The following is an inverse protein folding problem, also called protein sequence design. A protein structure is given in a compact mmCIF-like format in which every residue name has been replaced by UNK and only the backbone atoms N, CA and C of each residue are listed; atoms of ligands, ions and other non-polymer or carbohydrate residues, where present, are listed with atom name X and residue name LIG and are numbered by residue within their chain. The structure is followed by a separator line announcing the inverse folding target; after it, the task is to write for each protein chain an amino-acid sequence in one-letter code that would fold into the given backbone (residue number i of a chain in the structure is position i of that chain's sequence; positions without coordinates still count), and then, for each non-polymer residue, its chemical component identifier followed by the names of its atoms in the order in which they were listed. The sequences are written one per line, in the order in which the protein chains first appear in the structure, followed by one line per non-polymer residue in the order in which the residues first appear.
data_IF_975733518216
#
_entry.id   IF_975733518216
#
_cell.length_a   1.000
_cell.length_b   1.000
_cell.length_c   1.000
_cell.angle_alpha   90.00
_cell.angle_beta   90.00
_cell.angle_gamma   90.00
#
_symmetry.space_group_name_H-M   'P 1'
#
loop_
_entity.id
_entity.type
_entity.pdbx_description
1 polymer ?
#
# COMPACT_ATOMS: atom_id res chain seq x y z
N UNK A 1 -52.43 41.33 -31.77
CA UNK A 1 -52.14 40.34 -33.25
C UNK A 1 -51.88 39.21 -32.58
N UNK A 2 -52.81 38.70 -33.18
CA UNK A 2 -53.35 36.98 -32.77
C UNK A 2 -52.26 35.98 -33.46
N UNK A 3 -51.12 35.73 -33.30
CA UNK A 3 -50.38 34.56 -33.78
C UNK A 3 -51.02 33.37 -33.71
N UNK A 4 -51.26 33.04 -35.49
CA UNK A 4 -52.29 31.86 -35.67
C UNK A 4 -51.65 30.42 -35.11
N UNK A 5 -52.63 30.31 -34.84
CA UNK A 5 -52.34 28.07 -34.02
C UNK A 5 -52.02 27.82 -35.02
N UNK A 6 -51.85 27.64 -36.11
CA UNK A 6 -50.72 26.86 -36.98
C UNK A 6 -49.34 26.57 -36.95
N UNK A 7 -49.02 28.13 -36.48
CA UNK A 7 -47.44 28.14 -37.05
C UNK A 7 -47.03 27.78 -35.07
N UNK A 8 -47.76 27.95 -34.09
CA UNK A 8 -47.19 27.80 -32.55
C UNK A 8 -46.94 26.42 -32.21
N UNK A 9 -47.63 25.73 -32.72
CA UNK A 9 -48.39 24.04 -32.23
C UNK A 9 -46.49 23.03 -32.91
N UNK A 10 -46.54 23.26 -34.56
CA UNK A 10 -45.24 22.68 -34.65
C UNK A 10 -44.46 23.28 -33.91
N UNK A 11 -44.07 24.59 -34.14
CA UNK A 11 -42.82 25.08 -33.15
C UNK A 11 -42.70 24.53 -31.64
N UNK A 12 -43.68 24.40 -30.75
CA UNK A 12 -44.05 23.68 -29.67
C UNK A 12 -43.18 22.04 -29.74
N UNK A 13 -43.34 21.25 -30.88
CA UNK A 13 -43.21 20.19 -30.33
C UNK A 13 -41.97 19.48 -31.07
N UNK A 14 -41.62 21.08 -32.01
CA UNK A 14 -39.96 20.49 -32.30
C UNK A 14 -39.60 21.00 -31.31
N UNK A 15 -39.82 22.13 -29.95
CA UNK A 15 -38.68 22.31 -29.06
C UNK A 15 -38.90 21.20 -27.66
N UNK A 16 -40.43 20.55 -28.22
CA UNK A 16 -40.39 19.53 -26.94
C UNK A 16 -39.34 18.17 -27.47
N UNK A 17 -39.17 17.98 -28.66
CA UNK A 17 -38.78 16.94 -29.33
C UNK A 17 -37.07 17.09 -29.42
N UNK A 18 -36.96 18.64 -29.13
CA UNK A 18 -35.31 18.74 -28.85
C UNK A 18 -34.95 18.59 -27.72
N UNK A 19 -35.85 19.54 -26.85
CA UNK A 19 -35.51 18.63 -25.51
C UNK A 19 -35.41 17.52 -24.74
N UNK A 20 -36.65 16.41 -25.44
CA UNK A 20 -36.22 15.27 -25.10
C UNK A 20 -35.10 14.50 -25.77
N UNK A 21 -34.60 15.42 -26.99
CA UNK A 21 -33.49 14.63 -27.62
C UNK A 21 -32.12 14.83 -26.73
N UNK A 22 -32.10 15.89 -26.01
CA UNK A 22 -30.89 16.64 -25.11
C UNK A 22 -30.77 15.49 -23.83
N UNK A 23 -32.04 15.30 -23.07
CA UNK A 23 -32.34 14.85 -22.17
C UNK A 23 -32.17 13.23 -21.99
N UNK A 24 -32.52 12.63 -22.93
CA UNK A 24 -32.43 10.94 -23.03
C UNK A 24 -31.07 11.20 -24.09
N UNK A 25 -30.77 11.83 -24.80
CA UNK A 25 -29.28 11.44 -25.25
C UNK A 25 -27.79 11.59 -25.07
N UNK A 26 -28.12 12.99 -24.08
CA UNK A 26 -26.69 13.53 -23.22
C UNK A 26 -26.45 12.35 -22.06
N UNK A 27 -27.42 11.19 -21.27
CA UNK A 27 -26.40 11.16 -19.90
C UNK A 27 -25.80 9.51 -20.77
N UNK A 28 -25.45 9.43 -22.11
CA UNK A 28 -25.03 8.42 -22.31
C UNK A 28 -23.31 8.86 -23.67
N UNK A 29 -23.61 10.22 -23.84
CA UNK A 29 -22.27 10.70 -24.25
C UNK A 29 -21.64 11.52 -23.81
N UNK A 30 -21.70 11.21 -22.72
CA UNK A 30 -20.35 11.83 -21.37
C UNK A 30 -19.91 10.71 -20.92
N UNK A 31 -18.25 10.20 -21.11
CA UNK A 31 -17.86 9.12 -20.57
C UNK A 31 -18.27 9.43 -19.12
N UNK A 32 -18.58 8.25 -18.25
CA UNK A 32 -18.71 8.34 -16.96
C UNK A 32 -17.13 9.13 -16.45
N UNK A 33 -16.87 10.02 -15.44
CA UNK A 33 -15.95 10.31 -15.06
C UNK A 33 -15.26 9.17 -14.84
N UNK A 34 -14.14 8.36 -15.10
CA UNK A 34 -13.23 7.85 -14.88
C UNK A 34 -12.73 8.52 -13.76
N UNK A 35 -12.99 7.78 -12.35
CA UNK A 35 -11.94 7.53 -11.64
C UNK A 35 -10.81 7.16 -11.45
N UNK A 36 -9.56 7.45 -12.26
CA UNK A 36 -8.63 6.91 -12.44
C UNK A 36 -7.60 7.36 -11.28
N UNK A 37 -8.03 6.03 -10.38
CA UNK A 37 -7.07 6.15 -9.69
C UNK A 37 -5.62 6.68 -9.12
N UNK A 38 -4.96 7.23 -8.78
CA UNK A 38 -3.88 8.06 -9.24
C UNK A 38 -3.04 7.01 -8.99
N UNK A 39 -3.05 6.03 -8.30
CA UNK A 39 -2.29 4.90 -8.44
C UNK A 39 -1.95 4.34 -9.82
N UNK A 40 -3.48 3.82 -10.49
CA UNK A 40 -3.42 3.15 -11.50
C UNK A 40 -2.19 4.07 -12.67
N UNK A 41 -2.89 5.04 -12.61
CA UNK A 41 -2.54 6.33 -13.71
C UNK A 41 -0.55 6.39 -13.64
N UNK A 42 -0.10 6.32 -11.75
CA UNK A 42 1.21 5.66 -11.74
C UNK A 42 1.87 5.21 -12.16
N UNK A 43 0.97 3.78 -11.75
CA UNK A 43 1.53 2.24 -11.96
C UNK A 43 1.86 1.97 -13.47
N UNK A 44 0.81 2.59 -14.54
CA UNK A 44 0.90 2.72 -16.14
C UNK A 44 1.94 3.45 -16.43
N UNK A 45 1.93 4.76 -16.09
CA UNK A 45 3.54 5.47 -16.06
C UNK A 45 4.86 5.02 -15.77
N UNK A 46 4.93 4.28 -14.76
CA UNK A 46 5.90 3.70 -14.43
C UNK A 46 6.69 2.48 -14.73
N UNK A 47 5.35 1.19 -15.00
CA UNK A 47 5.47 0.16 -16.08
C UNK A 47 5.55 -0.01 -17.81
N UNK A 48 5.80 1.73 -17.87
CA UNK A 48 6.46 2.08 -19.13
C UNK A 48 7.68 1.96 -19.18
N UNK A 49 8.58 2.36 -18.36
CA UNK A 49 9.64 1.42 -18.44
C UNK A 49 9.95 -0.24 -18.11
N UNK A 50 10.90 -0.27 -19.52
CA UNK A 50 11.02 -1.94 -19.51
C UNK A 50 12.22 -1.84 -18.76
N UNK A 51 13.28 -1.32 -18.72
CA UNK A 51 14.74 -1.70 -17.59
C UNK A 51 14.29 -1.63 -16.47
N UNK A 52 14.84 -2.80 -15.32
CA UNK A 52 15.03 -2.29 -14.25
C UNK A 52 15.00 -1.31 -13.55
N UNK A 53 14.65 -1.24 -12.06
CA UNK A 53 15.53 0.10 -11.02
C UNK A 53 16.57 -0.92 -10.86
N UNK A 54 17.93 0.20 -10.50
CA UNK A 54 19.07 -0.19 -9.70
C UNK A 54 19.40 0.48 -8.80
N UNK A 55 20.16 -0.15 -7.74
CA UNK A 55 20.39 1.10 -6.54
C UNK A 55 21.08 -0.31 -5.71
N UNK A 56 20.90 0.28 -4.75
CA UNK A 56 21.08 -0.14 -3.35
C UNK A 56 20.29 -0.59 -1.64
N UNK A 57 20.30 -1.20 -1.69
CA UNK A 57 19.30 -0.97 -0.51
C UNK A 57 20.61 -1.62 1.05
N UNK A 58 20.95 -0.50 1.68
CA UNK A 58 21.79 -0.73 2.49
C UNK A 58 23.45 -0.84 2.47
N UNK A 59 23.42 -1.01 1.44
CA UNK A 59 24.75 -1.43 1.06
C UNK A 59 24.87 -2.57 0.04
N UNK A 60 23.46 -3.06 0.02
CA UNK A 60 23.23 -4.76 -0.91
C UNK A 60 22.71 -4.20 -2.24
N UNK A 61 23.72 -4.48 -3.48
CA UNK A 61 22.48 -4.23 -4.64
C UNK A 61 21.70 -5.10 -4.97
N UNK A 62 21.00 -4.31 -5.91
CA UNK A 62 19.53 -4.77 -6.17
C UNK A 62 19.17 -4.21 -7.68
N UNK A 63 18.54 -4.72 -8.70
CA UNK A 63 17.91 -5.02 -9.52
C UNK A 63 16.39 -5.19 -9.26
N UNK A 64 15.30 -4.41 -9.72
CA UNK A 64 14.01 -4.70 -8.88
C UNK A 64 13.59 -4.34 -10.25
N UNK A 65 12.66 -5.69 -10.87
CA UNK A 65 11.64 -5.48 -12.00
C UNK A 65 10.83 -4.42 -11.68
N UNK A 66 10.18 -3.53 -12.89
CA UNK A 66 9.54 -2.37 -12.68
C UNK A 66 8.15 -2.81 -11.66
N UNK A 67 7.24 -3.84 -11.68
CA UNK A 67 5.90 -3.92 -10.94
C UNK A 67 6.32 -3.69 -9.67
N UNK A 68 7.36 -4.11 -9.03
CA UNK A 68 7.98 -4.11 -7.81
C UNK A 68 8.40 -2.87 -7.39
N UNK A 69 8.66 -2.12 -7.71
CA UNK A 69 9.45 -0.61 -8.06
C UNK A 69 8.50 0.71 -7.51
N UNK A 70 7.13 0.24 -6.85
CA UNK A 70 6.29 2.01 -7.32
C UNK A 70 6.82 2.64 -6.06
N UNK A 71 6.78 3.88 -6.43
CA UNK A 71 6.66 4.96 -5.35
C UNK A 71 8.34 4.87 -4.97
N UNK A 72 9.45 4.53 -6.37
CA UNK A 72 10.45 4.28 -6.01
C UNK A 72 11.51 5.34 -5.82
N UNK A 73 11.80 5.92 -4.44
CA UNK A 73 12.54 7.11 -3.94
C UNK A 73 13.70 7.15 -3.79
N UNK A 74 14.72 7.44 -4.31
CA UNK A 74 16.64 7.86 -3.74
C UNK A 74 16.64 8.63 -3.31
N UNK A 75 17.90 8.16 -2.40
CA UNK A 75 18.88 9.38 -0.87
C UNK A 75 19.06 10.49 -2.79
N UNK A 76 19.00 11.77 -1.92
CA UNK A 76 19.76 13.02 -2.66
C UNK A 76 18.29 13.34 -4.05
N UNK A 77 17.18 12.49 -3.84
CA UNK A 77 15.91 12.82 -4.21
C UNK A 77 15.19 13.94 -3.78
N UNK A 78 15.11 14.73 -4.58
CA UNK A 78 13.59 16.08 -3.68
C UNK A 78 12.68 15.36 -3.04
N UNK A 79 11.96 15.60 -2.27
CA UNK A 79 10.38 15.15 -1.70
C UNK A 79 9.72 15.28 -2.51
N UNK A 80 8.31 14.80 -2.24
CA UNK A 80 7.22 14.67 -3.17
C UNK A 80 6.99 16.42 -3.31
N UNK A 81 6.89 17.10 -2.23
CA UNK A 81 6.28 18.64 -2.60
C UNK A 81 7.84 19.37 -3.21
N UNK A 82 8.50 19.16 -3.32
CA UNK A 82 10.45 20.07 -3.28
C UNK A 82 10.28 19.90 -4.82
N UNK A 83 10.89 20.96 -5.51
CA UNK A 83 11.07 20.89 -6.97
C UNK A 83 12.02 20.51 -6.70
N UNK A 84 12.52 19.24 -7.90
CA UNK A 84 14.16 19.03 -8.87
C UNK A 84 14.99 20.27 -8.41
N UNK A 85 16.31 20.46 -8.24
CA UNK A 85 17.03 21.11 -8.25
C UNK A 85 18.30 20.15 -8.97
N UNK A 86 18.05 21.11 -10.50
CA UNK A 86 19.24 20.33 -11.49
C UNK A 86 18.78 19.16 -12.44
N UNK A 87 19.09 18.80 -12.78
CA UNK A 87 19.05 17.34 -13.77
C UNK A 87 18.57 15.90 -12.81
N UNK A 88 18.08 14.78 -13.33
CA UNK A 88 18.09 13.75 -12.83
C UNK A 88 18.68 12.88 -12.93
N UNK A 89 19.86 12.53 -11.89
CA UNK A 89 20.91 11.75 -12.05
C UNK A 89 21.04 10.36 -12.50
N UNK A 90 22.07 9.87 -13.02
CA UNK A 90 22.04 8.40 -13.89
C UNK A 90 22.09 7.69 -12.78
N UNK A 91 21.25 6.81 -12.96
CA UNK A 91 21.28 5.45 -11.50
C UNK A 91 22.13 4.35 -11.79
N UNK A 92 22.73 3.91 -10.87
CA UNK A 92 23.96 3.14 -10.52
C UNK A 92 23.79 2.29 -9.52
N UNK A 93 24.56 1.08 -9.10
CA UNK A 93 24.14 0.24 -7.83
C UNK A 93 24.81 0.82 -6.91
N UNK A 94 25.46 2.08 -6.70
CA UNK A 94 25.81 3.01 -5.57
C UNK A 94 25.30 4.17 -5.24
N UNK A 95 23.91 3.91 -5.87
CA UNK A 95 22.82 4.75 -5.90
C UNK A 95 21.83 4.63 -5.00
N UNK A 96 21.43 5.02 -3.82
CA UNK A 96 20.86 4.24 -2.50
C UNK A 96 19.21 4.77 -2.77
N UNK A 97 18.77 3.48 -2.85
CA UNK A 97 17.54 3.58 -2.62
C UNK A 97 16.54 3.47 -1.18
N UNK A 98 16.28 4.79 -0.85
CA UNK A 98 15.57 5.07 0.20
C UNK A 98 14.31 4.27 0.27
N UNK A 99 13.40 4.39 -0.51
CA UNK A 99 12.09 4.35 0.09
C UNK A 99 11.79 3.24 -1.50
N UNK A 100 10.59 2.31 -1.41
CA UNK A 100 9.64 1.59 -2.43
C UNK A 100 9.05 1.01 -1.88
N UNK A 101 7.67 0.85 -2.55
CA UNK A 101 6.32 -0.36 -2.32
C UNK A 101 5.94 -1.66 -3.30
N UNK A 102 4.99 -2.10 -3.41
CA UNK A 102 4.53 -2.90 -4.26
C UNK A 102 3.77 -3.63 -3.87
N UNK A 103 2.59 -4.37 -4.59
CA UNK A 103 1.72 -5.19 -4.27
C UNK A 103 1.83 -6.40 -4.41
N UNK A 104 1.29 -7.44 -4.14
CA UNK A 104 1.25 -8.66 -4.49
C UNK A 104 -0.16 -9.82 -3.83
N UNK A 105 -0.45 -10.53 -4.75
CA UNK A 105 -1.93 -11.27 -4.48
C UNK A 105 -1.12 -12.33 -3.84
N UNK A 106 -1.80 -12.91 -2.43
CA UNK A 106 -1.42 -14.37 -1.58
C UNK A 106 -2.48 -14.82 -1.98
N UNK A 107 -2.40 -16.72 -1.97
CA UNK A 107 -0.55 -16.87 -1.91
C UNK A 107 0.11 -17.31 -2.72
N UNK A 108 -0.21 -17.19 -4.15
CA UNK A 108 0.49 -16.99 -5.45
C UNK A 108 1.53 -15.89 -5.69
N UNK A 109 1.75 -14.85 -4.59
CA UNK A 109 2.66 -13.69 -4.72
C UNK A 109 2.52 -12.88 -6.09
N UNK A 110 1.43 -13.39 -7.49
CA UNK A 110 1.97 -12.42 -8.09
C UNK A 110 1.65 -11.17 -7.95
N UNK A 111 3.00 -10.23 -8.69
CA UNK A 111 2.78 -8.82 -8.72
C UNK A 111 1.54 -8.38 -9.01
N UNK A 112 1.22 -7.35 -8.84
CA UNK A 112 0.07 -6.52 -9.36
C UNK A 112 1.16 -5.53 -10.32
N UNK A 113 0.55 -5.88 -11.84
CA UNK A 113 1.04 -4.99 -12.77
C UNK A 113 0.00 -4.64 -13.37
N UNK A 114 0.23 -4.09 -14.60
CA UNK A 114 -0.81 -3.62 -15.87
C UNK A 114 -1.60 -4.76 -16.17
N UNK A 115 -1.06 -5.99 -16.43
CA UNK A 115 -1.58 -6.92 -16.85
C UNK A 115 -2.93 -7.49 -16.20
N UNK A 116 -2.70 -7.43 -14.44
CA UNK A 116 -3.82 -7.87 -13.80
C UNK A 116 -4.76 -6.91 -12.73
N UNK A 117 -4.43 -5.53 -13.59
CA UNK A 117 -4.86 -4.54 -13.14
C UNK A 117 -6.82 -4.87 -12.77
N UNK A 118 -7.55 -4.89 -13.71
CA UNK A 118 -8.88 -5.16 -13.72
C UNK A 118 -9.40 -6.59 -12.85
N UNK A 119 -8.50 -7.39 -12.73
CA UNK A 119 -8.88 -8.40 -11.87
C UNK A 119 -8.72 -8.26 -10.49
N UNK A 120 -7.32 -7.13 -10.14
CA UNK A 120 -7.32 -6.59 -8.62
C UNK A 120 -8.41 -5.54 -8.29
N UNK A 121 -9.28 -4.88 -9.49
CA UNK A 121 -10.44 -3.69 -9.01
C UNK A 121 -11.92 -4.47 -8.43
N UNK A 122 -11.92 -5.85 -9.16
CA UNK A 122 -13.05 -6.46 -8.62
C UNK A 122 -13.15 -7.17 -7.96
N UNK A 123 -12.10 -7.04 -6.94
CA UNK A 123 -11.43 -8.10 -5.63
C UNK A 123 -12.49 -7.02 -4.78
N UNK A 124 -13.49 -7.83 -3.74
CA UNK A 124 -13.65 -7.01 -2.53
C UNK A 124 -12.85 -6.96 -1.66
N UNK A 125 -13.31 -5.61 -1.00
CA UNK A 125 -12.12 -5.37 0.62
C UNK A 125 -12.84 -6.60 1.43
N UNK A 126 -13.23 -7.11 1.37
CA UNK A 126 -13.83 -8.72 2.09
C UNK A 126 -13.22 -9.32 2.15
N UNK A 127 -12.98 -9.40 0.64
CA UNK A 127 -11.92 -11.33 0.09
C UNK A 127 -10.81 -11.42 -0.15
N UNK A 128 -10.33 -10.12 -0.75
CA UNK A 128 -9.18 -9.65 -1.24
C UNK A 128 -8.02 -10.31 -0.05
N UNK A 129 -6.89 -10.62 -0.99
CA UNK A 129 -5.53 -10.86 -0.49
C UNK A 129 -4.38 -10.34 -1.05
N UNK A 130 -4.52 -9.23 -1.80
CA UNK A 130 -3.61 -8.43 -2.20
C UNK A 130 -2.92 -7.92 -0.84
N UNK A 131 -1.78 -8.14 -0.73
CA UNK A 131 -0.30 -7.73 0.01
C UNK A 131 -0.42 -6.02 0.16
N UNK A 132 0.13 -5.32 0.19
CA UNK A 132 0.53 -3.61 0.22
C UNK A 132 2.06 -4.08 0.90
N UNK A 133 3.23 -4.04 0.30
CA UNK A 133 4.48 -4.37 0.83
C UNK A 133 5.37 -2.63 0.53
N UNK A 134 5.76 -2.20 1.85
CA UNK A 134 6.71 -1.14 1.76
C UNK A 134 8.05 -1.55 2.40
N UNK A 135 9.10 -0.84 1.68
CA UNK A 135 10.77 -1.10 1.93
C UNK A 135 11.07 0.47 2.22
N UNK A 136 11.98 0.16 3.15
CA UNK A 136 12.60 1.84 3.58
C UNK A 136 13.97 1.09 4.36
N UNK A 137 14.96 1.72 3.66
CA UNK A 137 16.24 1.77 3.80
C UNK A 137 16.93 3.02 3.46
N UNK A 138 18.67 2.67 3.82
CA UNK A 138 19.02 3.89 3.80
C UNK A 138 18.97 5.01 4.53
N UNK A 139 18.47 6.62 3.64
CA UNK A 139 18.36 7.61 4.65
C UNK A 139 17.14 7.30 5.64
N UNK A 140 16.14 6.13 5.36
CA UNK A 140 15.06 5.70 5.25
C UNK A 140 14.76 4.43 6.29
N UNK A 141 15.95 3.90 6.12
CA UNK A 141 16.15 2.95 7.42
C UNK A 141 15.67 2.97 9.01
N UNK A 142 14.89 1.84 8.95
CA UNK A 142 14.45 2.74 10.40
C UNK A 142 15.00 2.23 11.66
N UNK A 143 16.52 1.23 11.01
CA UNK A 143 17.51 0.85 11.91
C UNK A 143 17.49 -1.01 12.41
N UNK A 144 18.16 -1.32 12.98
CA UNK A 144 18.52 -2.99 13.05
C UNK A 144 17.18 -3.56 14.03
N UNK A 145 17.05 -2.46 14.74
CA UNK A 145 15.86 -2.99 15.93
C UNK A 145 14.24 -2.56 15.74
N UNK A 146 14.11 -2.44 14.41
CA UNK A 146 13.14 -1.73 13.82
C UNK A 146 11.95 -2.02 14.64
N UNK A 147 11.11 -3.22 14.46
CA UNK A 147 10.10 -4.10 15.36
C UNK A 147 10.13 -3.83 16.90
N UNK A 148 11.19 -3.96 17.23
CA UNK A 148 11.51 -3.80 19.20
C UNK A 148 11.25 -2.05 19.40
N UNK A 149 11.03 -1.05 18.42
CA UNK A 149 11.11 0.28 18.60
C UNK A 149 9.94 0.59 18.45
N UNK A 150 9.00 -0.55 18.00
CA UNK A 150 7.74 -0.44 17.96
C UNK A 150 6.99 -0.66 19.08
N UNK A 151 7.47 -1.71 20.11
CA UNK A 151 7.13 -2.39 21.21
C UNK A 151 7.33 -1.10 22.18
N UNK A 152 8.94 -1.26 21.99
CA UNK A 152 9.09 0.36 22.82
C UNK A 152 8.06 1.56 23.14
N UNK A 153 7.88 2.01 21.61
CA UNK A 153 7.33 3.23 21.64
C UNK A 153 5.51 3.34 22.44
N UNK A 154 5.08 1.95 22.66
CA UNK A 154 3.63 1.23 23.41
C UNK A 154 3.06 2.40 24.32
N UNK A 155 4.12 2.79 25.21
CA UNK A 155 4.22 3.54 26.19
C UNK A 155 3.87 4.77 26.19
N UNK A 156 3.98 5.68 24.99
CA UNK A 156 3.47 6.99 24.63
C UNK A 156 2.86 6.84 23.71
N UNK A 157 2.01 6.14 23.52
CA UNK A 157 0.82 5.79 22.70
C UNK A 157 -0.19 6.77 22.74
N UNK A 158 -1.36 6.88 22.03
CA UNK A 158 -3.00 7.31 22.67
C UNK A 158 -3.41 6.64 23.56
N UNK A 159 -3.64 5.00 23.35
CA UNK A 159 -3.96 4.03 24.24
C UNK A 159 -3.08 3.66 25.01
N UNK A 160 -3.56 3.35 26.23
CA UNK A 160 -2.28 2.36 26.92
C UNK A 160 -3.12 1.03 26.42
N UNK A 161 -2.12 -0.37 26.84
CA UNK A 161 -2.41 -1.62 26.57
C UNK A 161 -1.92 -2.77 27.39
N UNK A 162 -2.92 -3.50 27.56
CA UNK A 162 -2.84 -4.75 29.11
C UNK A 162 -2.68 -5.90 28.03
N UNK A 163 -1.80 -6.61 28.09
CA UNK A 163 -1.21 -8.51 27.94
C UNK A 163 -2.96 -8.70 27.64
N UNK A 164 -3.39 -9.42 26.61
CA UNK A 164 -4.50 -10.22 26.41
C UNK A 164 -3.92 -11.77 27.40
N UNK A 165 -4.96 -12.26 27.85
CA UNK A 165 -4.61 -13.80 28.55
C UNK A 165 -4.04 -14.90 27.77
N UNK A 166 -4.57 -14.88 26.40
CA UNK A 166 -3.96 -15.72 25.67
C UNK A 166 -3.35 -15.16 24.28
N UNK A 167 -2.31 -15.47 23.61
CA UNK A 167 -1.46 -15.77 22.38
C UNK A 167 -2.31 -15.91 21.26
N UNK A 168 -2.51 -15.19 20.17
CA UNK A 168 -2.60 -15.45 19.03
C UNK A 168 -1.70 -15.72 17.79
N UNK A 169 -2.13 -17.35 17.23
CA UNK A 169 -0.95 -17.38 16.41
C UNK A 169 0.47 -17.57 16.71
N UNK A 170 0.61 -18.01 17.73
CA UNK A 170 2.22 -17.59 18.14
C UNK A 170 2.46 -16.26 18.62
N UNK A 171 1.59 -15.49 19.00
CA UNK A 171 1.77 -13.63 18.67
C UNK A 171 1.68 -13.61 19.97
N UNK A 172 2.50 -12.23 20.69
CA UNK A 172 2.00 -11.77 22.36
C UNK A 172 1.35 -10.60 21.91
N UNK A 173 -0.26 -11.11 22.47
CA UNK A 173 -1.47 -10.06 21.75
C UNK A 173 -1.47 -9.01 22.87
N UNK A 174 -1.87 -8.22 23.18
CA UNK A 174 -2.14 -6.54 23.53
C UNK A 174 -2.93 -6.21 23.10
N UNK A 175 -4.28 -5.45 24.02
CA UNK A 175 -5.18 -4.88 23.63
C UNK A 175 -5.39 -3.48 24.23
N UNK A 176 -5.94 -2.70 23.96
CA UNK A 176 -6.27 -0.84 24.36
C UNK A 176 -7.25 -0.91 25.51
N UNK A 177 -6.83 -0.16 26.48
CA UNK A 177 -7.69 -0.49 27.94
C UNK A 177 -8.21 0.92 28.45
N UNK A 178 -8.08 1.86 27.57
CA UNK A 178 -8.36 3.78 27.98
C UNK A 178 -9.14 3.86 26.82
N UNK A 179 -10.22 3.01 25.98
CA UNK A 179 -11.02 3.09 24.89
C UNK A 179 -12.16 3.63 24.91
N UNK A 180 -12.66 4.92 24.35
CA UNK A 180 -14.21 5.77 24.79
C UNK A 180 -15.13 4.47 24.11
N UNK A 181 -15.44 3.68 24.68
CA UNK A 181 -16.39 2.74 24.20
C UNK A 181 -17.88 3.01 23.58
N UNK A 182 -18.11 4.61 23.66
CA UNK A 182 -18.95 4.57 23.25
C UNK A 182 -18.62 4.86 21.67
N UNK A 183 -17.63 5.93 21.17
CA UNK A 183 -17.21 6.21 19.89
C UNK A 183 -16.83 4.51 19.47
N UNK A 184 -16.47 3.84 20.01
CA UNK A 184 -16.23 2.21 19.70
C UNK A 184 -17.30 1.92 19.26
N UNK A 185 -18.27 1.52 19.69
CA UNK A 185 -19.87 1.37 19.35
C UNK A 185 -20.48 1.44 18.11
N UNK A 186 -20.21 3.55 17.67
CA UNK A 186 -20.09 4.11 16.84
C UNK A 186 -19.54 4.01 15.84
N UNK A 187 -18.42 3.51 15.39
CA UNK A 187 -17.27 3.64 14.73
C UNK A 187 -17.64 2.00 14.37
N UNK A 188 -18.01 1.18 14.96
CA UNK A 188 -18.16 -0.36 14.26
C UNK A 188 -17.24 -1.24 15.06
N UNK A 189 -16.63 -1.03 15.81
CA UNK A 189 -15.87 -1.76 16.76
C UNK A 189 -14.16 -0.59 16.93
N UNK A 190 -14.07 -0.07 16.45
CA UNK A 190 -13.25 0.66 16.53
C UNK A 190 -13.66 2.77 16.82
N UNK A 191 -13.15 3.09 18.29
CA UNK A 191 -13.29 4.36 18.73
C UNK A 191 -12.18 5.36 17.45
N UNK A 192 -11.36 4.73 16.51
CA UNK A 192 -10.47 5.65 15.71
C UNK A 192 -9.65 4.62 15.21
N UNK A 193 -8.88 5.48 13.91
CA UNK A 193 -7.79 4.89 13.40
C UNK A 193 -6.25 4.06 14.00
N UNK A 194 -6.12 4.85 15.49
CA UNK A 194 -5.58 4.21 16.16
C UNK A 194 -6.19 3.33 17.58
N UNK A 195 -7.54 3.02 17.62
CA UNK A 195 -8.07 1.62 18.59
C UNK A 195 -7.31 0.62 17.60
N UNK A 196 -6.35 -0.09 17.78
CA UNK A 196 -5.82 -1.42 17.09
C UNK A 196 -5.30 -2.49 18.14
N UNK A 197 -5.53 -3.25 18.18
CA UNK A 197 -4.65 -4.78 18.55
C UNK A 197 -3.29 -4.78 18.75
N UNK A 198 -2.18 -4.72 19.18
CA UNK A 198 -1.01 -5.22 18.93
C UNK A 198 -0.75 -6.44 19.57
N UNK A 199 -0.16 -6.90 18.15
CA UNK A 199 0.53 -8.59 18.17
C UNK A 199 2.45 -8.60 18.30
N UNK A 200 3.19 -9.47 18.77
CA UNK A 200 4.42 -9.20 18.04
C UNK A 200 5.01 -10.31 18.56
N UNK A 201 6.08 -11.20 17.78
CA UNK A 201 6.92 -12.29 17.73
C UNK A 201 8.13 -11.78 18.73
N UNK A 202 9.16 -12.68 19.42
CA UNK A 202 10.26 -13.15 19.89
C UNK A 202 10.59 -13.99 19.38
N UNK A 203 12.06 -13.73 18.39
CA UNK A 203 12.93 -15.03 17.72
C UNK A 203 13.70 -15.59 18.96
N UNK A 204 13.88 -16.63 18.60
CA UNK A 204 14.60 -17.40 20.02
C UNK A 204 15.66 -17.20 20.64
N UNK A 205 16.22 -15.82 20.45
CA UNK A 205 17.29 -15.15 21.01
C UNK A 205 16.54 -14.13 22.00
N UNK A 206 15.21 -14.00 21.80
CA UNK A 206 14.27 -13.17 22.42
C UNK A 206 14.08 -12.03 21.87
N UNK A 207 14.75 -11.46 20.87
CA UNK A 207 14.67 -10.18 20.11
C UNK A 207 13.29 -10.24 19.42
N UNK A 208 12.67 -8.71 19.48
CA UNK A 208 10.98 -8.60 18.44
C UNK A 208 11.65 -8.72 17.29
N UNK A 209 11.16 -9.62 16.42
CA UNK A 209 11.02 -9.77 14.85
C UNK A 209 10.28 -9.52 14.21
N UNK A 210 9.00 -9.61 14.69
CA UNK A 210 7.68 -8.94 14.13
C UNK A 210 7.24 -8.15 14.81
N UNK A 211 6.47 -7.16 14.18
CA UNK A 211 5.34 -6.27 15.14
C UNK A 211 4.20 -5.97 14.05
N UNK A 212 3.20 -6.32 14.50
CA UNK A 212 1.65 -6.21 13.79
C UNK A 212 0.73 -5.58 14.13
N UNK A 213 0.11 -4.76 14.19
CA UNK A 213 -1.23 -3.93 14.31
C UNK A 213 -2.17 -3.95 13.51
N UNK A 214 -3.71 -4.22 14.25
CA UNK A 214 -4.64 -4.73 13.54
C UNK A 214 -5.86 -3.79 14.32
N UNK A 215 -6.51 -2.63 13.15
CA UNK A 215 -7.28 -1.91 13.92
C UNK A 215 -8.86 -2.69 14.28
N UNK A 216 -9.29 -2.69 15.32
CA UNK A 216 -10.58 -3.11 16.18
C UNK A 216 -11.97 -3.05 15.63
N UNK A 217 -12.26 -2.54 13.91
CA UNK A 217 -13.20 -2.35 13.24
C UNK A 217 -13.66 -4.01 13.76
N UNK A 218 -15.01 -4.48 13.65
CA UNK A 218 -15.59 -5.52 13.71
C UNK A 218 -15.38 -6.66 12.51
N UNK A 219 -15.31 -5.64 11.67
CA UNK A 219 -15.15 -7.16 10.19
C UNK A 219 -13.77 -7.72 10.13
N UNK A 220 -13.80 -8.78 9.16
CA UNK A 220 -12.72 -9.14 8.89
C UNK A 220 -11.91 -8.74 7.96
N UNK A 221 -12.52 -7.37 7.43
CA UNK A 221 -11.51 -6.23 6.48
C UNK A 221 -10.83 -5.43 7.24
N UNK A 222 -10.34 -5.65 8.35
CA UNK A 222 -9.83 -4.96 8.95
C UNK A 222 -8.12 -4.84 8.78
N UNK A 223 -7.92 -3.69 8.44
CA UNK A 223 -6.49 -3.50 8.06
C UNK A 223 -5.65 -3.77 9.10
N UNK A 224 -4.57 -4.95 9.01
CA UNK A 224 -3.74 -5.03 9.72
C UNK A 224 -2.11 -4.38 8.90
N UNK A 225 -0.87 -4.04 9.84
CA UNK A 225 0.21 -3.71 9.35
C UNK A 225 0.95 -4.36 10.20
N UNK A 226 1.85 -5.09 9.37
CA UNK A 226 2.80 -6.25 9.68
C UNK A 226 4.45 -5.19 9.66
N UNK A 227 5.39 -5.37 10.41
CA UNK A 227 6.45 -4.69 10.42
C UNK A 227 7.77 -5.63 11.11
N UNK A 228 8.96 -6.26 10.09
CA UNK A 228 10.00 -6.89 10.56
C UNK A 228 11.35 -6.16 10.20
N UNK A 229 12.65 -6.72 10.02
CA UNK A 229 13.44 -6.33 9.01
C UNK A 229 14.38 -7.50 8.50
N UNK A 230 14.83 -7.23 7.71
CA UNK A 230 15.83 -8.13 7.06
C UNK A 230 17.59 -8.31 7.02
N UNK A 231 17.73 -7.71 8.46
CA UNK A 231 18.96 -7.13 8.65
C UNK A 231 19.26 -8.57 9.98
N UNK A 232 20.44 -9.45 9.60
CA UNK A 232 21.53 -8.55 9.07
C UNK A 232 22.27 -8.75 7.43
N UNK A 233 21.18 -9.43 6.88
CA UNK A 233 21.18 -9.92 4.97
C UNK A 233 20.93 -8.88 4.59
N UNK A 234 20.15 -7.94 4.71
CA UNK A 234 20.10 -6.77 3.80
C UNK A 234 19.39 -5.26 4.97
N UNK A 235 20.03 -4.38 5.11
CA UNK A 235 19.75 -3.00 6.09
C UNK A 235 18.33 -2.43 5.30
N UNK A 236 17.05 -3.17 5.62
CA UNK A 236 16.23 -3.01 5.14
C UNK A 236 14.47 -3.15 5.88
N UNK A 237 14.37 -2.04 6.32
CA UNK A 237 12.63 -2.79 7.26
C UNK A 237 11.41 -2.78 6.02
N UNK A 238 10.82 -3.66 6.84
CA UNK A 238 9.48 -3.86 5.59
C UNK A 238 8.43 -4.01 6.19
N UNK A 239 7.51 -3.37 5.82
CA UNK A 239 6.15 -2.87 6.58
C UNK A 239 5.38 -3.92 5.05
N UNK A 240 4.31 -4.86 5.66
CA UNK A 240 2.88 -5.16 4.61
C UNK A 240 1.70 -4.97 5.50
N UNK A 241 0.85 -4.56 4.88
CA UNK A 241 -0.36 -4.39 5.10
C UNK A 241 -1.28 -5.63 4.63
N UNK A 242 -2.24 -5.88 5.12
CA UNK A 242 -3.26 -7.69 4.67
C UNK A 242 -4.98 -6.75 5.69
N UNK A 243 -5.69 -7.82 5.16
CA UNK A 243 -6.64 -7.55 6.13
C UNK A 243 -6.68 -9.02 7.24
N UNK A 244 -7.21 -8.72 8.53
CA UNK A 244 -7.24 -9.54 9.30
C UNK A 244 -7.32 -10.77 9.85
N UNK A 245 -8.15 -11.03 8.46
CA UNK A 245 -8.63 -12.30 8.32
C UNK A 245 -7.26 -13.43 7.31
N UNK A 246 -6.03 -12.59 7.10
CA UNK A 246 -4.52 -13.20 6.85
C UNK A 246 -3.72 -13.19 8.25
N UNK A 247 -4.22 -12.62 8.89
CA UNK A 247 -3.15 -12.32 10.34
C UNK A 247 -2.71 -13.73 10.89
N UNK A 248 -3.58 -14.86 10.60
CA UNK A 248 -2.91 -16.56 10.53
C UNK A 248 -1.80 -16.51 10.18
N UNK A 249 -1.92 -16.19 8.90
CA UNK A 249 -0.86 -16.84 8.05
C UNK A 249 0.41 -15.74 7.66
N UNK A 250 0.64 -14.94 8.89
CA UNK A 250 1.55 -13.60 9.31
C UNK A 250 3.38 -14.12 9.22
N UNK A 251 3.26 -15.70 9.31
CA UNK A 251 5.15 -16.36 9.02
C UNK A 251 5.07 -16.29 7.83
N UNK A 252 3.84 -16.64 6.94
CA UNK A 252 4.44 -17.36 5.81
C UNK A 252 4.36 -16.17 4.73
N UNK A 253 3.60 -14.98 5.33
CA UNK A 253 3.25 -13.85 4.20
C UNK A 253 4.97 -13.05 4.40
N UNK A 254 5.28 -13.28 5.80
CA UNK A 254 6.81 -12.61 6.36
C UNK A 254 7.93 -13.53 4.92
N UNK A 255 7.82 -14.49 5.16
CA UNK A 255 8.64 -15.42 4.43
C UNK A 255 8.31 -15.28 2.91
N UNK A 256 7.59 -15.25 2.25
CA UNK A 256 7.11 -15.07 1.16
C UNK A 256 7.72 -13.75 0.33
N UNK A 257 7.33 -12.78 1.34
CA UNK A 257 7.68 -11.07 1.24
C UNK A 257 9.50 -11.14 0.68
N UNK A 258 9.80 -11.57 2.47
CA UNK A 258 11.51 -11.49 2.38
C UNK A 258 12.03 -12.40 0.73
N UNK A 259 11.66 -13.64 1.00
CA UNK A 259 12.33 -14.54 -0.54
C UNK A 259 12.02 -13.35 -1.57
N UNK A 260 11.16 -12.59 -1.97
CA UNK A 260 10.81 -11.81 -2.98
C UNK A 260 11.81 -10.69 -3.37
N UNK A 261 12.47 -10.04 -2.02
CA UNK A 261 12.98 -8.89 -1.92
C UNK A 261 14.31 -9.55 -1.86
N UNK A 262 14.58 -10.57 -1.34
CA UNK A 262 15.97 -10.65 -1.82
C UNK A 262 16.54 -11.54 -2.88
N UNK A 263 15.32 -11.89 -3.96
CA UNK A 263 15.45 -11.90 -5.32
C UNK A 263 16.20 -10.77 -6.00
N UNK A 264 15.71 -9.80 -5.59
CA UNK A 264 16.40 -8.57 -5.93
C UNK A 264 17.78 -8.59 -6.29
N UNK A 265 18.05 -9.07 -5.12
CA UNK A 265 20.22 -8.66 -4.58
C UNK A 265 20.64 -9.16 -6.20
N UNK A 266 21.60 -8.92 -6.66
CA UNK A 266 22.48 -8.82 -8.00
C UNK A 266 23.97 -8.99 -7.22
N UNK A 267 24.76 -9.93 -7.72
CA UNK A 267 26.49 -9.89 -7.99
C UNK A 267 26.99 -9.11 -9.16
N UNK A 268 26.26 -8.97 -9.84
CA UNK A 268 27.02 -8.01 -11.08
C UNK A 268 26.84 -6.87 -10.89
N UNK A 269 28.19 -6.51 -10.32
CA UNK A 269 28.87 -5.09 -11.17
C UNK A 269 28.87 -5.41 -12.34
N UNK A 270 27.31 -5.66 -13.30
CA UNK A 270 27.49 -5.50 -14.57
C UNK A 270 27.78 -4.57 -15.08
N UNK A 271 29.33 -4.22 -15.65
CA UNK A 271 30.09 -3.70 -16.87
C UNK A 271 29.03 -2.56 -17.11
N UNK A 272 29.25 -1.87 -16.98
CA UNK A 272 28.70 -0.43 -17.84
C UNK A 272 29.17 -0.69 -19.45
N UNK A 273 29.60 -1.56 -20.11
CA UNK A 273 29.38 -2.07 -21.03
C UNK A 273 28.96 -2.45 -22.23
N UNK A 274 27.91 -1.71 -22.67
CA UNK A 274 27.68 -1.62 -24.48
C UNK A 274 26.89 -0.36 -24.48
#
# INVERSE_FOLDING_TARGET
MKLKKKVVIPLFIVLLLATAWTALFKPRLLPKPIQRHLFADWMIQEERRTDPAIGHLGGTPVSIPRPYAHFLEYDGDPGFTEPRKGPRPERTFESGIRSFGFEVHYPDMEVASVANLDKRKQESIYTSTWLSVGISSNNDYPGQYYPEGQVLGMENRHYKYKRADRNEYGLETYVPINVDEEARRKGGGAADMFDYNVYYHKDESGHVDTYIRCINVAHEAAPCRQMFNLYPAMKAGITVGYRRGLLKDWREIQSSVSKIIFEFKTTKIQTQQN
#
